data_IF_977631552089
#
_entry.id   IF_977631552089
#
_cell.length_a   1.000
_cell.length_b   1.000
_cell.length_c   1.000
_cell.angle_alpha   90.00
_cell.angle_beta   90.00
_cell.angle_gamma   90.00
#
_symmetry.space_group_name_H-M   'P 1'
#
loop_
_entity.id
_entity.type
_entity.pdbx_description
1 polymer ?
#
# COMPACT_ATOMS: atom_id res chain seq x y z
N UNK A 1 11.13 18.58 9.88
CA UNK A 1 9.54 19.79 9.78
C UNK A 1 9.04 19.48 8.64
N UNK A 2 7.96 19.36 8.42
CA UNK A 2 6.71 19.26 7.65
C UNK A 2 6.55 18.01 7.22
N UNK A 3 5.82 17.73 5.66
CA UNK A 3 5.40 16.19 5.06
C UNK A 3 6.15 15.73 4.30
N UNK A 4 7.81 16.17 4.48
CA UNK A 4 8.85 14.75 4.29
C UNK A 4 8.53 13.25 4.27
N UNK A 5 8.52 13.08 6.19
CA UNK A 5 8.31 11.99 6.41
C UNK A 5 6.94 11.40 5.95
N UNK A 6 5.81 11.68 5.86
CA UNK A 6 4.64 11.23 5.25
C UNK A 6 4.72 11.24 3.92
N UNK A 7 5.37 11.87 3.12
CA UNK A 7 5.38 11.67 1.45
C UNK A 7 6.88 10.49 1.12
N UNK A 8 7.92 10.04 2.15
CA UNK A 8 8.92 9.16 2.04
C UNK A 8 7.87 7.66 2.35
N UNK A 9 6.60 7.97 3.12
CA UNK A 9 5.67 6.49 3.42
C UNK A 9 5.43 6.62 2.51
N UNK A 10 4.62 7.39 1.54
CA UNK A 10 3.43 6.93 0.89
C UNK A 10 4.46 6.43 -0.58
N UNK A 11 5.68 7.56 -0.79
CA UNK A 11 6.17 6.35 -1.93
C UNK A 11 6.77 5.03 -1.65
N UNK A 12 7.11 4.62 -0.48
CA UNK A 12 7.19 3.44 0.15
C UNK A 12 6.04 2.57 -0.19
N UNK A 13 5.03 2.83 0.01
CA UNK A 13 3.47 2.62 -0.19
C UNK A 13 2.88 2.08 -1.74
N UNK A 14 3.21 2.65 -2.64
CA UNK A 14 3.17 2.86 -4.20
C UNK A 14 4.44 2.51 -4.86
N UNK A 15 4.12 1.74 -5.98
CA UNK A 15 5.05 1.81 -7.38
C UNK A 15 5.38 3.16 -7.69
N UNK A 16 6.60 3.50 -8.11
CA UNK A 16 7.30 4.62 -8.56
C UNK A 16 6.62 4.83 -9.90
N UNK A 17 6.74 3.71 -11.16
CA UNK A 17 6.73 3.51 -12.39
C UNK A 17 5.59 3.62 -12.30
N UNK A 18 4.23 3.35 -12.07
CA UNK A 18 2.97 3.26 -12.22
C UNK A 18 2.04 3.94 -11.16
N UNK A 19 2.86 4.09 -10.03
CA UNK A 19 1.26 5.04 -8.97
C UNK A 19 0.51 4.08 -8.42
N UNK A 20 0.36 2.80 -8.75
CA UNK A 20 -0.45 1.96 -7.50
C UNK A 20 0.49 1.55 -6.70
N UNK A 21 -0.87 1.15 -5.45
CA UNK A 21 -0.24 0.51 -4.73
C UNK A 21 0.08 -0.74 -4.58
N UNK A 22 1.51 -1.06 -3.95
CA UNK A 22 1.76 -2.59 -4.44
C UNK A 22 1.13 -3.35 -3.74
N UNK A 23 -0.01 -3.54 -2.64
CA UNK A 23 -0.71 -4.00 -2.32
C UNK A 23 -2.08 -3.72 -2.26
N UNK A 24 -2.89 -4.68 -2.45
CA UNK A 24 -4.59 -4.41 -2.61
C UNK A 24 -5.57 -5.44 -2.03
N UNK A 25 -6.42 -5.35 -1.43
CA UNK A 25 -7.53 -6.64 -0.80
C UNK A 25 -7.42 -8.00 -1.76
N UNK A 26 -7.01 -8.19 -2.57
CA UNK A 26 -6.46 -9.36 -3.24
C UNK A 26 -5.74 -10.19 -2.52
N UNK A 27 -5.05 -9.61 -1.72
CA UNK A 27 -4.02 -10.25 -1.25
C UNK A 27 -4.54 -10.19 0.49
N UNK A 28 -5.08 -11.21 0.57
CA UNK A 28 -5.76 -11.67 2.34
C UNK A 28 -5.32 -11.64 3.48
N UNK A 29 -3.99 -11.58 3.45
CA UNK A 29 -3.12 -10.83 4.37
C UNK A 29 -3.26 -9.48 4.31
N UNK A 30 -2.69 -8.84 3.77
CA UNK A 30 -3.39 -7.50 3.44
C UNK A 30 -4.76 -7.17 3.70
N UNK A 31 -5.48 -7.28 3.40
CA UNK A 31 -7.18 -7.49 3.29
C UNK A 31 -7.45 -7.74 4.75
N UNK A 32 -7.28 -8.60 5.62
CA UNK A 32 -7.38 -8.95 7.06
C UNK A 32 -6.71 -7.73 8.35
N UNK A 33 -5.63 -7.16 7.83
CA UNK A 33 -5.03 -5.76 8.17
C UNK A 33 -5.18 -4.86 8.31
N UNK A 34 -6.06 -4.49 7.13
CA UNK A 34 -6.71 -3.13 7.24
C UNK A 34 -8.30 -2.65 7.27
N UNK A 35 -8.55 -4.32 6.90
CA UNK A 35 -9.97 -4.41 7.23
C UNK A 35 -11.07 -3.56 8.53
N UNK A 36 -10.45 -3.79 9.60
CA UNK A 36 -10.89 -3.42 10.94
C UNK A 36 -10.34 -2.26 11.14
N UNK A 37 -9.44 -1.45 10.37
CA UNK A 37 -8.68 -0.20 11.10
C UNK A 37 -9.05 0.87 10.73
N UNK A 38 -10.10 1.29 11.55
CA UNK A 38 -10.99 2.65 11.39
C UNK A 38 -10.07 3.82 10.73
N UNK A 39 -9.54 4.11 12.18
CA UNK A 39 -8.38 5.20 12.11
C UNK A 39 -7.79 5.89 11.26
N UNK A 40 -7.27 7.33 10.61
CA UNK A 40 -7.02 7.10 9.57
C UNK A 40 -5.42 7.10 9.68
N UNK A 41 -4.98 7.31 10.61
CA UNK A 41 -3.29 7.72 10.95
C UNK A 41 -2.99 6.10 11.12
N UNK A 42 -3.52 5.10 11.77
CA UNK A 42 -3.08 3.78 12.41
C UNK A 42 -3.33 2.95 10.82
N UNK A 43 -4.08 3.53 10.14
CA UNK A 43 -4.62 2.81 9.17
C UNK A 43 -3.44 2.83 7.89
N UNK A 44 -2.78 3.84 7.58
CA UNK A 44 -1.53 4.60 6.61
C UNK A 44 -0.60 3.62 7.51
N UNK A 45 -0.19 3.72 8.90
CA UNK A 45 0.85 2.45 9.65
C UNK A 45 0.91 1.82 9.41
N UNK A 46 -0.34 0.60 9.06
CA UNK A 46 -0.89 -0.38 9.00
C UNK A 46 -0.53 -1.06 7.16
N UNK A 47 -0.57 0.08 6.31
CA UNK A 47 -0.84 -0.22 4.70
C UNK A 47 1.20 0.30 4.57
N UNK A 48 1.79 0.78 5.54
CA UNK A 48 3.14 1.31 4.87
C UNK A 48 3.90 0.67 5.47
N UNK A 49 3.52 -0.68 6.96
CA UNK A 49 4.42 -1.51 7.72
C UNK A 49 4.20 -2.93 6.56
N UNK A 50 3.18 -2.67 5.43
CA UNK A 50 2.76 -3.71 5.07
C UNK A 50 3.80 -3.76 3.48
N UNK A 51 3.38 -2.65 3.13
CA UNK A 51 4.31 -2.47 1.84
C UNK A 51 5.59 -2.08 1.38
N UNK A 52 6.29 -1.54 2.86
CA UNK A 52 7.63 -0.91 2.52
C UNK A 52 8.57 -2.04 2.33
N UNK A 53 8.27 -3.76 2.50
CA UNK A 53 8.85 -4.95 2.41
C UNK A 53 8.80 -5.25 1.03
N UNK A 54 7.70 -5.02 -0.18
CA UNK A 54 7.14 -5.27 -1.44
C UNK A 54 7.58 -4.49 -1.84
N UNK A 55 8.80 -5.05 -2.86
CA UNK A 55 9.77 -4.83 -4.08
C UNK A 55 9.60 -4.96 -5.41
N UNK A 56 8.44 -5.87 -5.34
CA UNK A 56 7.81 -6.17 -6.62
C UNK A 56 6.67 -5.25 -7.13
N UNK A 57 6.04 -4.76 -8.10
CA UNK A 57 4.76 -4.28 -8.98
C UNK A 57 4.29 -5.32 -9.19
N UNK A 58 2.90 -5.85 -8.54
CA UNK A 58 2.27 -7.06 -9.82
C UNK A 58 1.56 -6.58 -10.63
N UNK A 59 2.15 -6.88 -11.50
CA UNK A 59 0.95 -6.43 -12.21
C UNK A 59 -0.93 -6.80 -12.25
N UNK A 60 -1.89 -6.53 -12.46
CA UNK A 60 -3.21 -6.71 -12.73
C UNK A 60 -3.31 -8.15 -13.92
N UNK A 61 -3.63 -9.05 -13.22
CA UNK A 61 -4.37 -9.69 -14.21
C UNK A 61 -4.82 -9.23 -15.47
N UNK A 62 -4.75 -9.76 -16.21
CA UNK A 62 -5.47 -9.21 -17.76
C UNK A 62 -6.76 -9.01 -17.75
N UNK A 63 -7.47 -8.10 -17.88
CA UNK A 63 -9.47 -8.27 -18.15
C UNK A 63 -9.35 -8.91 -19.60
N UNK A 64 -10.20 -10.42 -19.23
CA UNK A 64 -10.15 -10.85 -20.43
C UNK A 64 -11.55 -9.69 -20.76
N UNK A 65 -11.63 -9.05 -22.02
CA UNK A 65 -12.28 -8.47 -22.46
C UNK A 65 -13.79 -9.56 -23.12
#
# INVERSE_FOLDING_TARGET
>A
PGFIVKVKKILECICVNCGRLKADTSDPTFADRIRHVRDPKARMQAVWNYCKSKMVCEPDEPRDD
#
